data_IF_848144005664
#
_entry.id   IF_848144005664
#
_cell.length_a   1.000
_cell.length_b   1.000
_cell.length_c   1.000
_cell.angle_alpha   90.00
_cell.angle_beta   90.00
_cell.angle_gamma   90.00
#
_symmetry.space_group_name_H-M   'P 1'
#
loop_
_entity.id
_entity.type
_entity.pdbx_description
1 polymer ?
#
# COMPACT_ATOMS: atom_id res chain seq x y z
N UNK A 1 12.72 -42.15 1.01
CA UNK A 1 11.22 -41.61 1.68
C UNK A 1 11.80 -40.08 1.82
N UNK A 2 11.53 -38.79 1.15
CA UNK A 2 12.28 -37.85 1.16
C UNK A 2 11.54 -36.84 2.78
N UNK A 3 12.26 -36.59 3.43
CA UNK A 3 11.61 -35.72 4.73
C UNK A 3 11.57 -34.45 4.27
N UNK A 4 9.79 -34.08 4.08
CA UNK A 4 9.34 -32.97 4.23
C UNK A 4 10.07 -32.13 4.99
N UNK A 5 10.68 -30.69 4.61
CA UNK A 5 11.25 -29.75 5.96
C UNK A 5 10.13 -29.72 6.89
N UNK A 6 10.45 -30.30 7.99
CA UNK A 6 9.78 -29.79 9.57
C UNK A 6 9.59 -28.09 9.63
N UNK A 7 8.36 -27.42 9.26
CA UNK A 7 8.69 -26.21 9.45
C UNK A 7 9.11 -25.89 11.02
N UNK A 8 9.71 -24.85 11.32
CA UNK A 8 10.28 -24.36 12.33
C UNK A 8 8.49 -24.08 13.24
N UNK A 9 8.89 -24.65 14.70
CA UNK A 9 7.22 -23.53 15.12
C UNK A 9 7.45 -21.93 14.98
N UNK A 10 6.34 -21.42 14.69
CA UNK A 10 6.20 -20.66 14.61
C UNK A 10 6.18 -19.72 15.95
N UNK A 11 6.79 -18.82 16.05
CA UNK A 11 7.16 -17.89 16.77
C UNK A 11 6.34 -17.09 17.53
N UNK A 12 5.98 -17.33 18.63
CA UNK A 12 4.33 -16.00 19.45
C UNK A 12 5.09 -15.08 19.64
N UNK A 13 6.49 -14.73 19.66
CA UNK A 13 6.67 -13.09 19.96
C UNK A 13 5.86 -12.11 19.38
N UNK A 14 5.94 -10.88 19.89
CA UNK A 14 4.92 -10.02 19.59
C UNK A 14 5.25 -9.75 18.17
N UNK A 15 4.45 -9.19 17.17
CA UNK A 15 4.63 -8.18 15.92
C UNK A 15 3.93 -7.11 16.05
N UNK A 16 4.80 -5.90 15.48
CA UNK A 16 4.02 -4.31 15.34
C UNK A 16 3.43 -4.08 14.42
N UNK A 17 2.12 -3.55 14.21
CA UNK A 17 2.36 -3.13 13.26
C UNK A 17 1.69 -1.69 12.57
N UNK A 18 2.56 -0.91 12.16
CA UNK A 18 2.42 0.62 12.34
C UNK A 18 1.40 1.16 11.15
N UNK A 19 0.74 2.32 11.83
CA UNK A 19 -1.01 2.36 10.72
C UNK A 19 -2.06 1.60 10.63
N UNK A 20 -2.11 0.87 12.04
CA UNK A 20 -2.81 0.00 11.91
C UNK A 20 -3.91 0.43 11.58
N UNK A 21 -5.27 1.34 11.72
CA UNK A 21 -6.45 2.07 11.55
C UNK A 21 -6.30 2.23 10.22
N UNK A 22 -5.67 2.14 9.40
CA UNK A 22 -5.45 2.40 7.53
C UNK A 22 -5.47 1.58 6.62
N UNK A 23 -5.69 1.62 5.98
CA UNK A 23 -6.35 0.66 4.67
C UNK A 23 -5.20 -0.78 5.06
N UNK A 24 -3.73 -0.27 4.64
CA UNK A 24 -2.70 -1.40 4.52
C UNK A 24 -2.31 -2.12 6.03
N UNK A 25 -2.26 -1.32 6.86
CA UNK A 25 -1.81 -1.72 8.26
C UNK A 25 -3.23 -2.61 9.13
N UNK A 26 -4.52 -1.83 8.92
CA UNK A 26 -5.54 -2.86 9.24
C UNK A 26 -5.52 -4.48 8.86
N UNK A 27 -5.40 -4.29 7.48
CA UNK A 27 -5.16 -5.48 6.65
C UNK A 27 -4.15 -6.25 7.24
N UNK A 28 -2.96 -6.06 7.33
CA UNK A 28 -1.93 -6.94 7.88
C UNK A 28 -2.64 -7.29 9.30
N UNK A 29 -2.48 -6.31 10.35
CA UNK A 29 -3.37 -7.05 11.30
C UNK A 29 -4.54 -8.07 11.38
N UNK A 30 -5.18 -7.69 10.47
CA UNK A 30 -6.53 -8.86 10.23
C UNK A 30 -5.77 -10.22 10.12
N UNK A 31 -4.84 -10.04 8.95
CA UNK A 31 -4.20 -11.36 8.15
C UNK A 31 -3.09 -11.79 9.09
N UNK A 32 -2.27 -11.59 9.67
CA UNK A 32 -1.89 -11.65 10.97
C UNK A 32 -2.95 -12.33 12.41
N UNK A 33 -3.63 -11.79 12.68
CA UNK A 33 -5.14 -12.48 13.74
C UNK A 33 -5.50 -13.86 13.09
N UNK A 34 -5.56 -13.64 11.94
CA UNK A 34 -6.31 -14.79 11.04
C UNK A 34 -5.61 -15.81 10.97
N UNK A 35 -4.39 -15.58 10.93
CA UNK A 35 -3.13 -16.70 11.26
C UNK A 35 -2.80 -17.69 12.63
N UNK A 36 -3.05 -16.48 12.97
CA UNK A 36 -3.49 -17.20 14.71
C UNK A 36 -1.65 -17.16 15.34
N UNK A 37 -0.83 -17.39 15.18
CA UNK A 37 0.38 -17.30 15.83
C UNK A 37 1.09 -16.28 16.03
N UNK A 38 0.71 -15.20 16.05
CA UNK A 38 1.47 -13.87 16.27
C UNK A 38 0.97 -13.45 17.80
N UNK A 39 1.48 -12.55 18.71
CA UNK A 39 0.26 -11.98 19.49
C UNK A 39 0.49 -10.51 18.89
N UNK A 40 -0.20 -9.93 18.47
CA UNK A 40 -0.32 -8.84 17.53
C UNK A 40 -0.53 -7.13 17.95
N UNK A 41 1.02 -6.29 18.07
CA UNK A 41 0.89 -4.60 18.54
C UNK A 41 0.28 -4.26 17.58
N UNK A 42 -0.66 -3.42 17.44
CA UNK A 42 -1.61 -2.54 16.51
C UNK A 42 -1.28 -1.18 17.24
N UNK A 43 -0.34 -0.42 16.52
CA UNK A 43 -0.57 1.18 17.16
C UNK A 43 -0.95 2.20 16.72
N UNK A 44 -1.56 2.93 17.36
CA UNK A 44 -2.39 4.18 17.24
C UNK A 44 -2.54 4.71 18.04
N UNK A 45 -2.83 6.11 17.45
CA UNK A 45 -2.49 7.71 17.74
C UNK A 45 -3.80 7.56 19.03
N UNK A 46 -5.08 7.32 19.04
CA UNK A 46 -6.33 7.45 19.71
C UNK A 46 -7.00 5.93 19.43
N UNK A 47 -7.06 5.34 21.15
CA UNK A 47 -7.13 3.87 21.40
C UNK A 47 -8.83 3.92 21.34
N UNK A 48 -9.50 5.17 21.08
CA UNK A 48 -10.98 5.12 21.33
C UNK A 48 -11.95 5.01 20.08
N UNK A 49 -11.23 5.81 18.81
CA UNK A 49 -11.85 5.28 17.86
C UNK A 49 -12.53 4.51 17.38
N UNK A 50 -13.28 4.27 16.82
CA UNK A 50 -14.35 3.32 15.99
C UNK A 50 -13.15 1.71 15.40
N UNK A 51 -12.59 2.81 14.99
CA UNK A 51 -11.77 1.40 13.82
C UNK A 51 -10.33 0.94 15.12
N UNK A 52 -10.05 1.46 16.02
CA UNK A 52 -9.25 1.35 17.02
C UNK A 52 -10.09 0.22 18.25
N UNK A 53 -10.81 0.43 18.30
CA UNK A 53 -12.00 -0.60 18.89
C UNK A 53 -12.46 -1.70 18.66
N UNK A 54 -12.78 -1.42 17.00
CA UNK A 54 -12.44 -2.78 16.12
C UNK A 54 -11.58 -3.86 15.97
N UNK A 55 -10.06 -3.27 15.89
CA UNK A 55 -9.16 -4.14 16.23
C UNK A 55 -8.39 -4.62 17.62
N UNK A 56 -8.97 -3.66 18.53
CA UNK A 56 -9.10 -4.54 20.08
C UNK A 56 -10.11 -5.88 20.41
N UNK A 57 -11.27 -5.68 19.77
CA UNK A 57 -12.22 -6.34 19.53
C UNK A 57 -11.79 -7.71 18.91
N UNK A 58 -10.88 -7.41 17.72
CA UNK A 58 -10.62 -8.73 16.68
C UNK A 58 -9.03 -9.44 17.80
N UNK A 59 -8.62 -8.85 18.99
CA UNK A 59 -7.44 -9.52 19.60
C UNK A 59 -6.47 -8.82 19.37
N UNK A 60 -5.94 -8.10 18.91
CA UNK A 60 -4.99 -6.84 18.20
C UNK A 60 -5.13 -5.76 19.68
N UNK A 61 -3.46 -6.27 20.38
CA UNK A 61 -3.18 -5.62 21.82
C UNK A 61 -2.72 -4.03 21.13
N UNK A 62 -3.40 -3.29 21.28
CA UNK A 62 -3.21 -1.80 21.32
C UNK A 62 -2.36 -1.00 21.85
N UNK A 63 -1.21 -0.35 21.11
CA UNK A 63 -0.09 0.67 21.64
C UNK A 63 -0.23 1.81 21.32
N UNK A 64 -0.32 2.75 22.49
CA UNK A 64 -0.47 4.44 21.93
C UNK A 64 0.95 4.58 21.49
N UNK A 65 1.01 5.58 20.25
CA UNK A 65 2.27 6.13 19.57
C UNK A 65 1.92 6.91 18.92
N UNK A 66 2.54 7.45 18.74
CA UNK A 66 2.81 8.16 16.81
C UNK A 66 4.11 8.39 16.76
N UNK A 67 4.36 8.62 15.33
CA UNK A 67 5.49 8.56 14.14
C UNK A 67 6.55 9.64 14.91
N UNK A 68 6.11 10.68 15.78
CA UNK A 68 7.13 11.65 16.42
C UNK A 68 7.33 11.49 17.76
N UNK A 69 6.49 10.65 18.55
CA UNK A 69 7.12 10.15 19.92
C UNK A 69 7.93 9.12 19.85
N UNK A 70 9.35 8.93 20.14
CA UNK A 70 10.67 8.06 20.15
C UNK A 70 10.12 7.28 21.09
N UNK A 71 9.92 7.75 22.33
CA UNK A 71 9.62 6.88 23.63
C UNK A 71 8.65 6.16 23.28
N UNK A 72 7.69 6.01 22.82
CA UNK A 72 6.50 5.50 22.57
C UNK A 72 6.56 4.34 21.39
N UNK A 73 7.61 4.96 20.53
CA UNK A 73 8.50 3.93 18.97
C UNK A 73 8.99 3.04 19.53
N UNK A 74 9.77 3.28 21.02
CA UNK A 74 11.01 2.20 21.10
C UNK A 74 9.96 1.44 22.17
N UNK A 75 9.30 1.59 22.89
CA UNK A 75 8.51 1.13 24.10
C UNK A 75 7.59 0.13 23.44
N UNK A 76 6.97 0.19 21.89
CA UNK A 76 6.11 -0.63 21.18
C UNK A 76 7.05 -1.85 20.26
N UNK A 77 8.29 -1.50 20.51
CA UNK A 77 9.28 -2.51 19.52
C UNK A 77 9.78 -3.23 20.94
N UNK A 78 9.81 -3.23 21.81
CA UNK A 78 10.50 -4.23 22.75
C UNK A 78 9.96 -5.40 22.81
N UNK A 79 10.94 -6.78 22.45
CA UNK A 79 10.20 -7.95 22.12
C UNK A 79 9.94 -8.37 20.57
N UNK A 80 9.62 -7.44 19.96
CA UNK A 80 8.78 -7.61 19.31
C UNK A 80 9.87 -8.34 17.77
N UNK A 81 9.49 -9.27 17.10
CA UNK A 81 9.97 -9.84 16.22
C UNK A 81 9.98 -9.35 14.46
N UNK A 82 9.33 -8.98 14.61
CA UNK A 82 9.04 -8.31 13.55
C UNK A 82 8.14 -6.58 13.47
N UNK A 83 8.07 -5.63 12.52
CA UNK A 83 7.60 -4.59 12.46
C UNK A 83 7.19 -4.83 11.40
N UNK A 84 5.76 -3.84 10.62
CA UNK A 84 5.05 -3.49 9.59
C UNK A 84 5.43 -2.04 9.72
N UNK A 85 6.03 -1.48 8.77
CA UNK A 85 5.77 0.13 8.36
C UNK A 85 5.20 0.86 7.35
N UNK A 86 4.28 1.53 7.55
CA UNK A 86 3.77 1.77 6.32
C UNK A 86 3.42 3.94 7.04
N UNK A 87 3.80 4.63 5.85
CA UNK A 87 3.75 5.59 6.24
C UNK A 87 3.30 6.45 4.96
N UNK A 88 2.20 7.73 5.15
CA UNK A 88 1.40 8.04 4.14
C UNK A 88 1.46 9.95 4.30
N UNK A 89 1.73 10.51 3.19
CA UNK A 89 1.82 11.85 3.78
C UNK A 89 0.55 12.38 4.20
N UNK A 90 0.60 13.53 4.82
CA UNK A 90 -0.56 14.06 5.28
C UNK A 90 -1.97 14.39 4.83
N UNK A 91 -3.07 13.68 4.78
CA UNK A 91 -4.17 14.48 3.59
C UNK A 91 -5.05 16.13 4.47
N UNK A 92 -5.09 17.02 4.09
CA UNK A 92 -5.89 17.82 4.91
C UNK A 92 -6.60 18.51 3.89
N UNK A 93 -7.96 19.34 4.25
CA UNK A 93 -8.50 20.18 3.67
C UNK A 93 -7.55 21.63 2.72
N UNK A 94 -6.56 21.42 3.52
CA UNK A 94 -5.44 22.65 3.21
C UNK A 94 -4.47 21.92 2.32
N UNK A 95 -4.46 20.89 1.74
CA UNK A 95 -3.92 20.07 0.74
C UNK A 95 -2.75 18.99 1.20
N UNK A 96 -2.22 18.59 0.68
CA UNK A 96 -1.29 17.15 1.04
C UNK A 96 0.08 17.54 1.44
N UNK A 97 0.60 17.14 2.73
CA UNK A 97 1.96 17.97 3.49
C UNK A 97 2.91 16.24 3.00
N UNK A 98 3.90 16.38 2.35
CA UNK A 98 4.68 15.28 2.44
C UNK A 98 6.34 15.59 3.05
N UNK A 99 6.44 16.42 3.88
CA UNK A 99 7.28 17.10 4.94
C UNK A 99 7.91 16.48 5.65
N UNK A 100 7.02 15.15 6.39
CA UNK A 100 6.84 14.71 7.72
C UNK A 100 7.31 13.30 7.28
N UNK A 101 7.41 12.56 6.08
CA UNK A 101 7.10 11.38 6.10
C UNK A 101 8.58 10.22 6.32
N UNK A 102 9.41 10.97 5.59
CA UNK A 102 10.91 10.72 5.65
C UNK A 102 11.57 10.55 7.52
N UNK A 103 11.03 11.65 7.88
CA UNK A 103 11.44 12.19 9.69
C UNK A 103 10.58 10.63 10.37
N UNK A 104 9.68 10.20 9.88
CA UNK A 104 8.41 8.85 10.39
C UNK A 104 9.52 7.51 9.97
N UNK A 105 9.89 7.80 8.88
CA UNK A 105 10.52 6.28 8.43
C UNK A 105 12.15 6.39 9.21
N UNK A 106 12.58 7.13 9.43
CA UNK A 106 13.86 7.14 10.18
C UNK A 106 13.63 6.78 11.98
N UNK A 107 12.67 8.05 12.52
CA UNK A 107 12.29 7.59 13.85
C UNK A 107 11.84 5.84 13.92
N UNK A 108 10.73 5.26 13.00
CA UNK A 108 10.65 4.16 13.38
C UNK A 108 11.60 3.10 13.03
N UNK A 109 12.63 3.30 12.15
CA UNK A 109 13.89 2.26 11.86
C UNK A 109 14.78 2.09 13.35
N UNK A 110 15.07 3.74 13.35
CA UNK A 110 16.00 3.67 14.68
C UNK A 110 15.56 3.20 15.77
N UNK A 111 14.11 3.17 16.29
CA UNK A 111 13.97 2.78 17.20
C UNK A 111 13.57 1.22 17.50
N UNK A 112 13.16 0.83 16.13
CA UNK A 112 13.35 -1.06 15.81
C UNK A 112 14.81 -1.33 15.73
N UNK A 113 15.34 -0.51 15.36
CA UNK A 113 16.83 -1.15 15.44
C UNK A 113 17.44 -1.27 17.45
N UNK A 114 17.17 -0.11 17.25
CA UNK A 114 17.37 0.22 19.46
C UNK A 114 16.81 -0.70 20.11
N UNK A 115 16.10 -1.43 19.71
CA UNK A 115 14.84 -2.40 20.90
C UNK A 115 15.70 -3.82 19.88
N UNK A 116 16.24 -4.15 18.53
CA UNK A 116 16.84 -5.31 18.19
C UNK A 116 16.19 -5.98 17.45
N UNK A 117 14.69 -5.43 16.82
CA UNK A 117 13.82 -5.83 16.07
C UNK A 117 14.61 -6.89 14.73
N UNK A 118 14.65 -8.23 14.42
CA UNK A 118 15.21 -8.47 13.52
C UNK A 118 14.61 -8.59 12.32
N UNK A 119 12.97 -8.50 11.85
CA UNK A 119 12.14 -8.09 10.48
C UNK A 119 12.14 -6.60 10.69
N UNK A 120 12.39 -6.61 9.56
CA UNK A 120 11.43 -4.92 9.26
C UNK A 120 10.56 -5.29 7.77
N UNK A 121 9.39 -5.19 7.44
CA UNK A 121 8.69 -5.29 6.56
C UNK A 121 7.98 -3.61 6.24
N UNK A 122 8.30 -3.66 4.83
CA UNK A 122 8.27 -1.82 5.02
C UNK A 122 7.70 -1.69 3.85
N UNK A 123 6.49 -0.73 3.32
CA UNK A 123 5.43 -0.37 2.71
C UNK A 123 5.33 0.39 1.59
N UNK A 124 5.58 0.34 0.53
CA UNK A 124 6.17 1.67 -0.27
C UNK A 124 4.96 1.53 -1.11
N UNK A 125 5.57 2.11 -2.70
CA UNK A 125 4.30 1.96 -3.97
C UNK A 125 5.04 1.28 -5.00
N UNK A 126 4.92 0.50 -5.95
CA UNK A 126 5.13 -0.15 -7.26
C UNK A 126 5.97 1.29 -8.24
N UNK A 127 7.05 1.18 -9.56
CA UNK A 127 7.49 2.51 -9.48
C UNK A 127 8.34 3.39 -8.75
N UNK A 128 8.56 3.34 -7.21
CA UNK A 128 9.55 3.56 -6.71
C UNK A 128 11.09 3.31 -7.00
N UNK A 129 11.77 4.12 -7.54
CA UNK A 129 12.91 3.77 -8.02
C UNK A 129 12.96 3.75 -9.47
N UNK A 130 11.99 3.56 -9.94
CA UNK A 130 11.79 3.41 -11.53
C UNK A 130 11.35 4.69 -12.03
N UNK A 131 10.70 5.25 -11.70
CA UNK A 131 10.23 6.46 -11.71
C UNK A 131 11.55 7.42 -12.47
N UNK A 132 12.24 7.82 -11.57
CA UNK A 132 13.67 8.12 -11.76
C UNK A 132 13.96 7.97 -13.33
N UNK A 133 13.33 6.93 -13.77
CA UNK A 133 14.14 6.83 -15.36
C UNK A 133 12.76 6.99 -16.41
N UNK A 134 11.88 7.39 -15.30
CA UNK A 134 10.30 8.02 -16.40
C UNK A 134 11.06 9.29 -16.96
N UNK A 135 10.61 9.29 -18.70
CA UNK A 135 10.81 10.19 -19.43
C UNK A 135 10.07 11.35 -18.85
N UNK A 136 11.55 12.65 -18.53
CA UNK A 136 10.51 14.03 -18.22
C UNK A 136 10.54 14.21 -16.86
N UNK A 137 11.21 13.20 -16.31
CA UNK A 137 11.43 12.79 -14.56
C UNK A 137 12.52 14.21 -14.09
N UNK A 138 14.14 13.58 -14.66
CA UNK A 138 15.25 14.28 -14.60
C UNK A 138 14.97 15.81 -15.18
N UNK A 139 14.29 16.66 -15.92
CA UNK A 139 13.82 17.49 -16.54
C UNK A 139 12.72 18.49 -16.03
N UNK A 140 12.32 17.65 -14.32
CA UNK A 140 11.62 18.27 -13.82
C UNK A 140 10.20 18.64 -13.96
N UNK A 141 9.44 17.99 -14.98
CA UNK A 141 8.29 17.80 -15.74
C UNK A 141 7.16 17.37 -14.66
N UNK A 142 7.13 17.24 -13.46
CA UNK A 142 6.25 16.27 -12.76
C UNK A 142 6.34 16.67 -11.17
N UNK A 143 6.32 18.34 -10.64
CA UNK A 143 6.93 18.50 -9.57
C UNK A 143 6.18 18.17 -8.74
N UNK A 144 4.54 17.72 -9.03
CA UNK A 144 2.95 17.11 -7.89
C UNK A 144 3.76 15.63 -7.91
N UNK A 145 4.70 14.67 -8.14
CA UNK A 145 4.79 13.58 -8.01
C UNK A 145 6.34 13.74 -7.33
N UNK A 146 7.10 14.46 -7.62
CA UNK A 146 8.66 14.83 -6.57
C UNK A 146 8.32 14.36 -5.38
N UNK A 147 7.75 14.91 -4.25
CA UNK A 147 8.09 14.84 -3.18
C UNK A 147 7.35 12.78 -2.65
N UNK A 148 6.22 12.58 -3.46
CA UNK A 148 5.55 11.36 -3.15
C UNK A 148 7.14 10.60 -3.50
N UNK A 149 7.34 10.39 -4.85
CA UNK A 149 8.26 9.57 -4.91
C UNK A 149 9.46 9.22 -4.52
N UNK A 150 10.30 10.49 -4.05
CA UNK A 150 10.99 10.52 -3.75
C UNK A 150 11.22 10.21 -1.80
N UNK A 151 10.49 10.59 -1.43
CA UNK A 151 9.96 10.11 0.08
C UNK A 151 10.18 8.53 0.33
N UNK A 152 8.95 8.03 -0.77
CA UNK A 152 9.21 6.70 -0.78
C UNK A 152 10.46 6.17 -0.49
N UNK A 153 11.54 6.28 -2.05
CA UNK A 153 12.75 5.78 -2.33
C UNK A 153 13.62 6.42 -0.91
N UNK A 154 13.57 7.28 -0.02
CA UNK A 154 14.02 7.39 0.84
C UNK A 154 13.77 6.24 1.89
N UNK A 155 12.51 6.26 2.23
CA UNK A 155 12.44 4.96 3.00
C UNK A 155 12.64 3.59 3.01
N UNK A 156 12.64 3.68 1.78
CA UNK A 156 13.00 2.22 1.01
C UNK A 156 14.56 1.89 1.44
N UNK A 157 15.66 3.13 0.88
CA UNK A 157 17.15 2.88 1.16
C UNK A 157 17.44 3.25 2.25
N UNK A 158 16.44 3.85 3.65
CA UNK A 158 16.68 3.73 4.68
C UNK A 158 16.63 2.23 5.71
N UNK A 159 15.53 1.65 5.00
CA UNK A 159 15.31 0.31 5.29
C UNK A 159 16.39 -0.64 4.97
N UNK A 160 16.85 -0.88 3.79
CA UNK A 160 17.55 -1.19 3.01
C UNK A 160 19.08 -1.32 3.53
N UNK A 161 19.15 -0.39 4.01
CA UNK A 161 20.34 0.17 4.74
C UNK A 161 20.64 0.15 6.37
N UNK A 162 19.35 -0.12 6.80
CA UNK A 162 19.61 0.09 8.40
C UNK A 162 20.16 -1.11 8.82
N UNK A 163 20.67 -2.51 8.60
CA UNK A 163 21.09 -3.26 8.74
C UNK A 163 20.54 -4.52 9.94
N UNK A 164 19.22 -4.42 9.00
CA UNK A 164 18.28 -5.64 10.23
C UNK A 164 18.57 -7.18 9.89
N UNK A 165 18.47 -7.69 10.18
CA UNK A 165 18.36 -9.21 9.82
C UNK A 165 17.78 -9.80 9.17
N UNK A 166 16.56 -9.30 8.70
CA UNK A 166 15.49 -9.75 7.66
C UNK A 166 15.27 -7.99 7.52
N UNK A 167 14.56 -8.16 5.85
CA UNK A 167 13.83 -6.48 5.68
C UNK A 167 13.46 -7.05 4.34
N UNK A 168 11.62 -6.81 4.07
CA UNK A 168 10.97 -6.97 2.85
C UNK A 168 10.66 -5.75 2.76
N UNK A 169 10.50 -5.13 1.27
CA UNK A 169 9.85 -3.85 0.45
C UNK A 169 8.98 -4.18 -0.15
N UNK A 170 7.64 -4.43 0.51
CA UNK A 170 6.35 -4.22 -0.40
C UNK A 170 5.91 -3.28 -1.31
N UNK A 171 6.05 -3.71 -2.68
CA UNK A 171 5.07 -2.15 -3.56
C UNK A 171 3.90 -2.57 -4.16
N UNK A 172 3.24 -2.55 -3.58
CA UNK A 172 1.63 -2.65 -4.25
C UNK A 172 1.19 -1.82 -5.39
N UNK A 173 0.51 -2.39 -6.23
CA UNK A 173 0.06 -1.53 -7.38
C UNK A 173 -1.05 -0.62 -6.93
N UNK A 174 -1.44 -0.04 -7.91
CA UNK A 174 -3.11 0.91 -7.70
C UNK A 174 -4.05 0.07 -7.33
N UNK A 175 -4.71 1.08 -5.68
CA UNK A 175 -5.47 0.35 -4.81
C UNK A 175 -6.74 0.14 -5.88
N UNK A 176 -7.25 -1.55 -5.58
CA UNK A 176 -8.63 -1.06 -6.22
C UNK A 176 -9.89 -0.15 -5.50
N UNK A 177 -9.43 0.24 -4.28
CA UNK A 177 -10.55 1.27 -3.71
C UNK A 177 -9.86 2.85 -4.00
N UNK A 178 -9.12 3.21 -5.41
CA UNK A 178 -8.75 4.01 -5.52
C UNK A 178 -9.66 5.44 -6.14
N UNK A 179 -9.97 6.38 -5.64
CA UNK A 179 -11.30 7.21 -6.02
C UNK A 179 -11.32 7.51 -7.66
N UNK A 180 -10.63 7.39 -8.13
CA UNK A 180 -10.21 7.57 -9.76
C UNK A 180 -10.81 6.64 -10.77
N UNK A 181 -11.20 5.44 -9.56
CA UNK A 181 -11.60 4.20 -10.60
C UNK A 181 -13.15 4.30 -9.88
N UNK A 182 -13.68 4.74 -8.54
CA UNK A 182 -14.94 4.88 -7.90
C UNK A 182 -15.81 5.78 -8.91
N UNK A 183 -16.96 5.24 -9.48
CA UNK A 183 -18.19 6.06 -10.19
C UNK A 183 -18.81 7.11 -9.01
N UNK A 184 -18.53 6.89 -8.09
CA UNK A 184 -19.04 7.83 -7.23
C UNK A 184 -18.44 9.25 -7.42
N UNK A 185 -16.94 9.55 -8.30
CA UNK A 185 -16.35 10.33 -8.88
C UNK A 185 -16.29 10.89 -10.23
N UNK A 186 -17.30 9.69 -10.61
CA UNK A 186 -17.48 10.27 -12.45
C UNK A 186 -18.58 11.21 -13.06
N UNK A 187 -17.91 11.78 -13.78
CA UNK A 187 -19.08 12.85 -13.82
C UNK A 187 -20.29 12.90 -14.27
N UNK A 188 -21.18 14.03 -13.99
CA UNK A 188 -22.51 13.15 -14.12
C UNK A 188 -23.33 12.02 -13.89
N UNK A 189 -22.26 11.59 -13.22
CA UNK A 189 -22.61 10.31 -12.18
C UNK A 189 -22.13 8.80 -13.42
N UNK A 190 -21.44 9.28 -14.83
CA UNK A 190 -21.31 8.09 -15.46
C UNK A 190 -19.87 7.95 -16.56
N UNK A 191 -19.11 9.30 -16.51
CA UNK A 191 -18.48 9.68 -16.95
C UNK A 191 -16.92 9.58 -16.55
N UNK A 192 -15.91 8.68 -16.66
CA UNK A 192 -14.68 8.57 -16.46
C UNK A 192 -14.05 9.56 -17.05
N UNK A 193 -13.87 10.90 -17.01
CA UNK A 193 -12.56 12.22 -17.78
C UNK A 193 -11.75 11.39 -16.88
N UNK A 194 -10.62 11.32 -17.68
CA UNK A 194 -8.77 11.21 -17.80
C UNK A 194 -7.71 11.59 -18.95
N UNK A 195 -6.43 12.03 -18.42
CA UNK A 195 -5.73 11.81 -19.43
C UNK A 195 -4.83 10.90 -19.88
N UNK A 196 -4.95 9.30 -18.98
CA UNK A 196 -4.60 8.25 -19.26
C UNK A 196 -4.30 7.66 -20.38
N UNK A 197 -3.76 7.44 -21.42
CA UNK A 197 -4.04 6.10 -22.42
C UNK A 197 -4.77 5.50 -22.20
N UNK A 198 -5.87 5.43 -23.19
CA UNK A 198 -6.50 3.89 -23.27
C UNK A 198 -6.28 2.43 -23.42
N UNK A 199 -4.66 2.70 -23.51
CA UNK A 199 -4.09 0.95 -23.95
C UNK A 199 -3.49 0.89 -22.56
N UNK A 200 -3.32 2.24 -21.47
CA UNK A 200 -2.45 1.91 -20.20
C UNK A 200 -2.81 0.91 -19.14
N UNK A 201 -2.23 0.07 -18.69
CA UNK A 201 -2.80 -1.16 -17.61
C UNK A 201 -2.16 -0.71 -16.25
N UNK A 202 -3.35 -0.78 -15.52
CA UNK A 202 -3.24 -0.32 -13.98
C UNK A 202 -2.72 -1.96 -13.62
N UNK A 203 -2.00 -1.90 -12.54
CA UNK A 203 -1.91 -3.23 -11.86
C UNK A 203 -2.76 -3.11 -10.41
N UNK A 204 -3.44 -3.72 -10.18
CA UNK A 204 -4.52 -3.31 -9.39
C UNK A 204 -4.78 -4.10 -8.25
N UNK A 205 -5.23 -3.73 -7.27
CA UNK A 205 -4.38 -4.87 -5.84
C UNK A 205 -5.47 -4.27 -4.82
N UNK A 206 -5.86 -5.29 -4.08
CA UNK A 206 -6.73 -4.83 -3.00
C UNK A 206 -6.31 -4.81 -1.50
N UNK A 207 -6.01 -3.57 -0.86
CA UNK A 207 -5.65 -3.53 0.33
C UNK A 207 -5.18 -4.77 1.12
N UNK A 208 -7.06 -5.30 1.45
CA UNK A 208 -6.63 -7.09 2.01
C UNK A 208 -5.53 -7.71 1.61
N UNK A 209 -5.29 -7.98 0.89
CA UNK A 209 -4.11 -8.91 -0.13
C UNK A 209 -2.46 -8.22 0.43
N UNK A 210 -2.30 -7.19 0.07
CA UNK A 210 -1.25 -6.34 0.78
C UNK A 210 -1.41 -6.19 2.48
N UNK A 211 -1.94 -6.43 2.71
CA UNK A 211 -1.93 -7.01 4.30
C UNK A 211 -1.51 -8.88 4.63
N UNK A 212 -2.06 -9.43 3.79
CA UNK A 212 -2.24 -10.77 3.47
C UNK A 212 -0.43 -10.86 3.03
N UNK A 213 -0.06 -10.64 2.18
CA UNK A 213 1.54 -10.47 1.71
C UNK A 213 2.61 -9.74 3.00
N UNK A 214 2.16 -8.94 3.20
CA UNK A 214 2.77 -8.45 4.54
C UNK A 214 2.73 -9.28 5.44
N UNK A 215 1.85 -9.78 6.38
CA UNK A 215 1.80 -11.27 7.31
C UNK A 215 2.37 -12.15 6.65
N UNK A 216 2.84 -12.44 5.47
CA UNK A 216 3.69 -13.57 4.77
C UNK A 216 4.98 -13.52 5.20
N UNK A 217 5.48 -11.98 4.63
CA UNK A 217 6.66 -11.92 5.06
C UNK A 217 7.41 -11.71 5.86
N UNK A 218 6.44 -11.06 7.25
CA UNK A 218 6.81 -11.22 8.84
C UNK A 218 6.45 -12.32 9.25
N UNK A 219 6.29 -13.48 8.63
CA UNK A 219 6.07 -14.76 9.60
C UNK A 219 7.20 -15.82 8.79
N UNK A 220 7.35 -15.63 7.59
CA UNK A 220 8.87 -16.21 6.68
C UNK A 220 9.60 -15.29 6.05
N UNK A 221 10.94 -14.60 7.14
CA UNK A 221 11.63 -14.08 6.69
C UNK A 221 12.84 -14.20 6.17
N UNK A 222 12.69 -15.85 6.09
CA UNK A 222 13.62 -16.55 4.91
C UNK A 222 13.51 -16.66 3.77
N UNK A 223 11.92 -16.54 3.35
CA UNK A 223 11.64 -16.51 1.97
C UNK A 223 11.86 -15.10 1.79
N UNK A 224 11.49 -13.78 2.21
CA UNK A 224 11.02 -13.02 2.11
C UNK A 224 12.35 -11.68 2.41
N UNK A 225 13.50 -12.21 2.68
CA UNK A 225 14.95 -11.59 3.19
C UNK A 225 14.99 -10.68 1.41
N UNK A 226 15.62 -9.29 1.31
CA UNK A 226 16.08 -8.43 0.40
C UNK A 226 14.77 -8.35 -0.53
N UNK A 227 13.39 -8.87 -0.41
CA UNK A 227 12.68 -9.01 -1.60
C UNK A 227 12.22 -8.00 -1.92
N UNK A 228 11.83 -7.13 -3.16
CA UNK A 228 11.18 -6.30 -3.58
C UNK A 228 9.87 -6.56 -4.12
N UNK A 229 8.71 -7.23 -3.07
CA UNK A 229 7.81 -7.89 -3.60
C UNK A 229 6.60 -6.48 -4.05
N UNK A 230 6.52 -6.39 -5.64
CA UNK A 230 5.79 -5.97 -6.39
C UNK A 230 4.04 -6.63 -6.39
N UNK A 231 3.11 -6.01 -5.71
CA UNK A 231 1.67 -6.65 -5.66
C UNK A 231 0.62 -6.25 -6.90
N UNK A 232 0.29 -6.63 -7.76
CA UNK A 232 -1.24 -7.32 -8.51
C UNK A 232 -1.48 -7.75 -8.15
N UNK A 233 -2.96 -8.21 -8.36
CA UNK A 233 -4.12 -9.03 -8.20
C UNK A 233 -4.80 -9.53 -9.82
N UNK A 234 -4.34 -8.35 -10.70
CA UNK A 234 -4.92 -7.86 -11.90
C UNK A 234 -3.96 -6.74 -12.67
N UNK A 235 -4.35 -7.07 -14.12
CA UNK A 235 -3.81 -5.57 -15.27
C UNK A 235 -4.49 -5.03 -16.03
N UNK A 236 -5.53 -4.15 -15.69
CA UNK A 236 -6.68 -3.72 -16.52
C UNK A 236 -6.63 -2.11 -17.05
N UNK A 237 -6.66 -2.00 -18.12
CA UNK A 237 -7.05 -0.73 -18.96
C UNK A 237 -8.15 -0.22 -18.06
N UNK A 238 -8.42 1.62 -18.05
CA UNK A 238 -9.74 1.66 -17.14
C UNK A 238 -10.90 1.75 -18.25
N UNK A 239 -10.58 1.22 -19.35
CA UNK A 239 -11.95 0.71 -20.65
C UNK A 239 -12.24 -1.05 -19.94
N UNK A 240 -11.22 -1.69 -19.46
CA UNK A 240 -11.91 -2.89 -19.33
C UNK A 240 -12.61 -2.60 -17.59
N UNK A 241 -11.67 -2.04 -16.16
CA UNK A 241 -12.82 -1.28 -15.44
C UNK A 241 -13.61 -1.19 -15.39
N UNK A 242 -14.05 -0.24 -16.59
CA UNK A 242 -15.36 0.85 -16.42
C UNK A 242 -16.15 -0.32 -16.68
N UNK A 243 -15.66 -1.00 -17.79
CA UNK A 243 -16.83 -2.24 -18.44
C UNK A 243 -17.34 -3.24 -17.83
N UNK A 244 -16.73 -3.61 -16.25
CA UNK A 244 -16.70 -4.61 -15.31
C UNK A 244 -18.24 -3.54 -14.49
N UNK A 245 -17.49 -2.36 -14.02
CA UNK A 245 -18.35 -1.76 -13.29
C UNK A 245 -19.51 -1.50 -14.03
N UNK A 246 -19.59 -1.08 -14.68
CA UNK A 246 -21.32 -1.56 -15.50
C UNK A 246 -21.82 -2.23 -16.00
N UNK A 247 -21.30 -3.44 -15.84
CA UNK A 247 -21.78 -4.61 -16.12
C UNK A 247 -22.23 -5.22 -14.48
N UNK A 248 -21.18 -4.39 -13.48
CA UNK A 248 -22.24 -5.29 -12.17
C UNK A 248 -23.15 -4.35 -11.47
N UNK A 249 -23.34 -3.01 -12.13
CA UNK A 249 -23.78 -1.72 -11.53
C UNK A 249 -24.99 -1.61 -12.49
N UNK A 250 -25.36 -2.10 -13.49
CA UNK A 250 -26.17 -2.33 -14.31
C UNK A 250 -26.83 -0.77 -15.08
N UNK A 251 -25.03 -0.22 -15.13
CA UNK A 251 -25.54 1.53 -15.67
C UNK A 251 -24.33 1.77 -16.66
N UNK A 252 -24.87 2.45 -17.44
CA UNK A 252 -23.94 2.76 -18.67
C UNK A 252 -22.44 4.06 -18.25
N UNK A 253 -21.65 3.31 -18.09
CA UNK A 253 -20.35 3.77 -17.79
C UNK A 253 -19.30 3.98 -19.13
N UNK A 254 -18.38 5.01 -19.04
CA UNK A 254 -17.82 5.24 -20.14
C UNK A 254 -16.42 6.22 -19.56
N UNK A 255 -15.36 5.94 -20.39
CA UNK A 255 -14.37 6.37 -19.84
C UNK A 255 -14.09 7.63 -21.31
N UNK A 256 -13.66 8.58 -20.87
CA UNK A 256 -13.38 9.75 -22.16
C UNK A 256 -11.58 10.25 -21.36
N UNK A 257 -10.93 10.02 -22.59
CA UNK A 257 -9.58 9.90 -22.27
C UNK A 257 -9.64 11.35 -23.36
N UNK A 258 -8.38 12.18 -23.06
CA UNK A 258 -8.07 12.97 -24.01
C UNK A 258 -6.83 13.93 -23.43
N UNK A 259 -6.64 15.28 -24.28
CA UNK A 259 -5.16 15.84 -23.49
C UNK A 259 -6.08 16.46 -22.37
N UNK A 260 -4.84 17.14 -21.38
CA UNK A 260 -5.10 17.82 -20.28
C UNK A 260 -6.41 19.03 -20.20
N UNK A 261 -6.58 20.05 -21.24
CA UNK A 261 -7.27 20.92 -22.29
C UNK A 261 -8.53 20.22 -22.18
N UNK A 262 -8.68 19.30 -23.07
CA UNK A 262 -10.05 18.43 -23.40
C UNK A 262 -10.35 17.64 -22.26
N UNK A 263 -9.95 17.17 -21.31
CA UNK A 263 -9.98 17.17 -20.13
C UNK A 263 -10.74 17.61 -19.09
N UNK A 264 -9.73 19.02 -18.96
CA UNK A 264 -10.25 20.32 -18.42
C UNK A 264 -11.58 20.98 -18.73
N UNK A 265 -12.02 20.82 -19.78
CA UNK A 265 -13.17 21.65 -20.73
C UNK A 265 -14.39 20.47 -20.13
N UNK A 266 -13.90 18.98 -19.54
CA UNK A 266 -14.55 18.26 -19.10
C UNK A 266 -15.03 17.81 -17.83
N UNK A 267 -14.42 18.68 -17.34
CA UNK A 267 -14.98 18.99 -15.71
C UNK A 267 -13.27 18.03 -15.21
N UNK A 268 -12.65 17.54 -15.10
CA UNK A 268 -11.15 17.23 -14.58
C UNK A 268 -10.26 18.54 -13.98
N UNK A 269 -10.29 18.01 -12.52
CA UNK A 269 -9.74 19.51 -12.35
C UNK A 269 -8.11 19.85 -12.87
N UNK A 270 -7.89 20.48 -13.51
CA UNK A 270 -6.69 20.78 -14.26
C UNK A 270 -5.00 20.48 -13.18
N UNK A 271 -5.14 20.38 -12.13
CA UNK A 271 -4.18 20.06 -11.38
C UNK A 271 -4.18 18.64 -11.34
N UNK A 272 -4.87 17.75 -11.12
CA UNK A 272 -5.12 16.49 -11.35
C UNK A 272 -5.29 15.84 -12.61
N UNK A 273 -5.08 16.62 -13.80
CA UNK A 273 -4.72 16.09 -15.18
C UNK A 273 -3.41 16.51 -15.31
N UNK A 274 -2.71 17.43 -14.85
CA UNK A 274 -1.31 17.40 -15.05
C UNK A 274 -0.39 16.46 -14.24
N UNK A 275 -0.63 16.20 -12.86
CA UNK A 275 -0.35 15.10 -12.45
C UNK A 275 -0.60 13.55 -12.60
N UNK A 276 -1.65 13.45 -13.23
CA UNK A 276 -2.11 12.34 -13.92
C UNK A 276 -1.09 11.86 -15.10
N UNK A 277 -0.89 12.99 -16.02
CA UNK A 277 0.35 12.70 -17.01
C UNK A 277 1.05 12.18 -16.53
N UNK A 278 2.01 11.81 -15.81
CA UNK A 278 3.13 11.28 -15.13
C UNK A 278 2.63 9.61 -15.35
N UNK A 279 1.34 9.23 -15.08
CA UNK A 279 1.21 7.43 -15.21
C UNK A 279 1.53 7.28 -16.50
N UNK A 280 1.19 7.59 -17.07
CA UNK A 280 1.54 7.41 -18.93
C UNK A 280 2.69 7.19 -19.28
N UNK A 281 3.47 7.72 -18.57
CA UNK A 281 5.24 7.58 -18.71
C UNK A 281 5.60 6.70 -17.47
N UNK A 282 5.28 6.69 -16.31
CA UNK A 282 5.52 6.00 -14.95
C UNK A 282 5.65 4.11 -15.53
N UNK A 283 6.61 3.64 -15.76
CA UNK A 283 6.93 2.11 -15.51
C UNK A 283 6.62 1.54 -14.12
N UNK A 284 5.71 0.63 -14.13
CA UNK A 284 4.98 -0.11 -12.54
C UNK A 284 5.32 -1.64 -12.84
N UNK A 285 6.39 -1.96 -11.61
CA UNK A 285 7.07 -3.54 -12.38
C UNK A 285 5.81 -4.32 -11.90
N UNK A 286 4.65 -3.97 -10.93
CA UNK A 286 3.73 -4.53 -10.27
C UNK A 286 2.85 -5.61 -11.30
N UNK A 287 3.08 -7.04 -11.32
CA UNK A 287 1.64 -8.29 -12.13
C UNK A 287 1.62 -8.94 -11.60
N UNK A 288 0.77 -9.83 -11.50
CA UNK A 288 0.19 -10.62 -10.64
C UNK A 288 1.04 -12.35 -10.74
N UNK A 289 2.09 -12.14 -11.19
CA UNK A 289 2.69 -13.61 -11.12
C UNK A 289 4.08 -13.61 -10.16
N UNK A 290 4.80 -12.28 -9.55
CA UNK A 290 5.69 -11.44 -8.75
C UNK A 290 4.74 -12.40 -7.45
N UNK A 291 3.90 -11.61 -7.32
CA UNK A 291 2.95 -12.44 -6.02
C UNK A 291 2.89 -14.15 -5.93
N UNK A 292 3.04 -14.59 -6.86
CA UNK A 292 2.39 -16.19 -7.07
C UNK A 292 3.66 -16.71 -7.40
N UNK A 293 4.68 -16.32 -7.39
CA UNK A 293 6.05 -17.03 -7.39
C UNK A 293 6.32 -17.34 -5.90
N UNK A 294 5.66 -16.12 -5.20
CA UNK A 294 5.69 -16.38 -3.15
C UNK A 294 4.26 -16.63 -2.89
N UNK A 295 3.55 -17.86 -3.84
CA UNK A 295 2.94 -18.19 -2.92
C UNK A 295 1.52 -17.84 -2.86
N UNK A 296 1.24 -16.16 -3.11
CA UNK A 296 0.44 -15.58 -3.13
C UNK A 296 -0.71 -15.04 -4.08
N UNK A 297 -1.97 -15.19 -3.46
CA UNK A 297 -3.16 -15.18 -4.46
C UNK A 297 -3.78 -13.89 -4.42
N UNK A 298 -3.33 -12.71 -5.00
CA UNK A 298 -4.29 -11.79 -4.78
C UNK A 298 -5.41 -11.75 -5.73
N UNK A 299 -6.82 -11.22 -5.29
CA UNK A 299 -7.77 -11.75 -5.94
C UNK A 299 -7.93 -10.23 -7.20
N UNK A 300 -8.65 -11.01 -8.31
CA UNK A 300 -8.64 -9.72 -9.35
C UNK A 300 -9.60 -9.17 -9.10
N UNK A 301 -10.49 -8.03 -10.33
CA UNK A 301 -10.52 -6.45 -10.08
C UNK A 301 -12.39 -7.15 -9.56
N UNK A 302 -13.00 -7.96 -11.01
CA UNK A 302 -14.35 -8.03 -10.50
C UNK A 302 -14.83 -8.80 -9.17
N UNK A 303 -13.93 -9.79 -8.67
CA UNK A 303 -13.88 -10.72 -7.46
C UNK A 303 -13.93 -9.34 -6.11
N UNK A 304 -13.05 -8.32 -6.44
CA UNK A 304 -13.12 -7.68 -5.52
C UNK A 304 -14.36 -6.75 -5.41
N UNK A 305 -14.68 -6.27 -6.49
CA UNK A 305 -15.76 -4.80 -6.71
C UNK A 305 -17.05 -6.04 -6.37
N UNK A 306 -17.23 -7.05 -6.96
CA UNK A 306 -18.45 -7.82 -6.41
C UNK A 306 -18.69 -8.41 -4.95
N UNK A 307 -17.60 -8.35 -4.14
CA UNK A 307 -17.51 -8.31 -3.00
C UNK A 307 -17.70 -6.73 -2.14
N UNK A 308 -17.18 -5.93 -2.84
CA UNK A 308 -17.25 -4.38 -2.26
C UNK A 308 -19.19 -4.24 -2.14
N UNK A 309 -19.98 -4.61 -3.32
CA UNK A 309 -21.03 -4.41 -3.00
C UNK A 309 -22.28 -4.94 -2.21
N UNK A 310 -21.44 -6.76 -2.01
CA UNK A 310 -22.27 -7.41 -1.31
C UNK A 310 -22.32 -6.70 0.33
N UNK A 311 -21.23 -5.69 0.48
CA UNK A 311 -21.14 -5.22 2.13
C UNK A 311 -21.92 -3.74 2.29
N UNK A 312 -21.96 -2.97 0.86
CA UNK A 312 -22.17 -1.89 0.76
C UNK A 312 -24.43 -1.96 0.91
#
# INVERSE_FOLDING_TARGET
MTRRPELSPKSTDPVLVTSATGRQGGATVRALLADGTSNVRAMVRDPNTPKAKQLAAAGAHLVVGDFEDLVALRAACIGVRAVFSMQSPIMSSAGVDFSRERGWADNLVSAALAEGVPTFVHSSTSGVGEHRDAPGWKEGKYPSQFDYYENKLYAIERVRNAGFESFTIVLPGTFMTHSMIDPSTFADGRRLVTVVAPEHKFPLIDPVDIGIASAAAMNDPATFNGVKLHLAGEMLTLGEIVEILSRLDGRDYVVESGTPEEAAANGLNPAIAESMMFVNVLQVPAVPEIARSYGLTPIGFETWARRKRDMD
#
